data_IF_844445429377
#
_entry.id   IF_844445429377
#
_cell.length_a   1.000
_cell.length_b   1.000
_cell.length_c   1.000
_cell.angle_alpha   90.00
_cell.angle_beta   90.00
_cell.angle_gamma   90.00
#
_symmetry.space_group_name_H-M   'P 1'
#
loop_
_entity.id
_entity.type
_entity.pdbx_description
1 polymer ?
#
# COMPACT_ATOMS: atom_id res chain seq x y z
N UNK A 1 -24.19 -24.52 -19.11
CA UNK A 1 -23.10 -24.36 -18.92
C UNK A 1 -22.07 -24.99 -17.54
N UNK A 2 -21.21 -25.81 -17.09
CA UNK A 2 -20.99 -26.30 -16.09
C UNK A 2 -19.57 -25.16 -15.72
N UNK A 3 -19.97 -24.79 -14.51
CA UNK A 3 -19.08 -23.57 -13.94
C UNK A 3 -18.02 -24.09 -13.53
N UNK A 4 -16.77 -24.26 -14.43
CA UNK A 4 -15.48 -24.95 -13.50
C UNK A 4 -14.97 -23.96 -12.88
N UNK A 5 -14.77 -24.36 -11.70
CA UNK A 5 -14.54 -23.56 -10.33
C UNK A 5 -12.88 -24.18 -10.30
N UNK A 6 -12.09 -22.70 -10.74
CA UNK A 6 -11.29 -22.61 -10.40
C UNK A 6 -10.37 -22.48 -9.37
N UNK A 7 -10.92 -23.19 -8.44
CA UNK A 7 -9.76 -23.14 -6.87
C UNK A 7 -8.66 -23.61 -7.17
N UNK A 8 -7.48 -23.06 -7.56
CA UNK A 8 -5.88 -23.50 -7.21
C UNK A 8 -5.92 -22.39 -6.35
N UNK A 9 -5.04 -23.39 -5.47
CA UNK A 9 -4.30 -23.14 -4.14
C UNK A 9 -3.29 -21.60 -4.95
N UNK A 10 -2.78 -20.67 -3.62
CA UNK A 10 -1.87 -19.92 -4.35
C UNK A 10 -0.62 -20.48 -4.32
N UNK A 11 0.51 -20.45 -5.02
CA UNK A 11 2.16 -21.32 -4.95
C UNK A 11 3.16 -20.13 -4.40
N UNK A 12 4.41 -20.87 -3.99
CA UNK A 12 5.16 -19.68 -3.12
C UNK A 12 5.44 -18.54 -3.65
N UNK A 13 5.36 -18.50 -5.37
CA UNK A 13 5.92 -17.16 -6.37
C UNK A 13 4.72 -16.09 -6.24
N UNK A 14 3.62 -16.77 -6.18
CA UNK A 14 2.29 -15.49 -5.90
C UNK A 14 2.38 -15.05 -4.63
N UNK A 15 2.53 -16.21 -3.63
CA UNK A 15 2.67 -15.30 -2.08
C UNK A 15 3.48 -14.90 -1.85
N UNK A 16 4.93 -14.71 -2.65
CA UNK A 16 6.04 -13.72 -2.29
C UNK A 16 5.61 -12.63 -3.14
N UNK A 17 5.05 -12.55 -4.45
CA UNK A 17 4.41 -11.10 -4.57
C UNK A 17 3.61 -10.60 -4.08
N UNK A 18 2.14 -11.29 -3.72
CA UNK A 18 1.54 -10.53 -2.65
C UNK A 18 2.36 -10.04 -1.36
N UNK A 19 3.38 -10.69 -0.77
CA UNK A 19 3.97 -9.96 0.37
C UNK A 19 4.17 -9.08 0.07
N UNK A 20 5.50 -9.03 -1.06
CA UNK A 20 6.00 -7.88 -1.33
C UNK A 20 4.91 -6.65 -2.01
N UNK A 21 3.65 -6.78 -2.29
CA UNK A 21 3.23 -5.68 -2.72
C UNK A 21 2.40 -5.19 -1.43
N UNK A 22 2.12 -5.76 -0.23
CA UNK A 22 1.49 -5.74 0.80
C UNK A 22 2.52 -5.25 1.49
N UNK A 23 3.68 -5.04 1.97
CA UNK A 23 4.64 -4.32 2.30
C UNK A 23 5.18 -3.20 1.35
N UNK A 24 5.24 -3.15 0.41
CA UNK A 24 5.30 -1.80 -0.32
C UNK A 24 4.10 -0.83 -0.66
N UNK A 25 3.16 -1.28 -0.33
CA UNK A 25 1.86 -0.12 0.02
C UNK A 25 1.83 0.41 1.24
N UNK A 26 1.86 -0.74 1.80
CA UNK A 26 2.27 0.23 3.47
C UNK A 26 3.42 1.19 3.96
N UNK A 27 4.68 1.25 2.75
CA UNK A 27 5.52 2.14 3.11
C UNK A 27 5.20 3.18 1.95
N UNK A 28 4.45 2.91 0.96
CA UNK A 28 3.89 4.12 0.13
C UNK A 28 3.14 4.67 0.76
N UNK A 29 1.90 4.53 1.60
CA UNK A 29 1.49 5.17 2.78
C UNK A 29 1.74 5.84 3.53
N UNK A 30 3.03 5.72 3.74
CA UNK A 30 3.67 6.20 4.72
C UNK A 30 4.59 7.40 4.33
N UNK A 31 4.97 7.26 2.88
CA UNK A 31 5.97 8.48 2.20
C UNK A 31 4.47 9.13 1.62
N UNK A 32 3.37 8.71 0.96
CA UNK A 32 2.18 9.72 0.83
C UNK A 32 1.67 10.82 1.91
N UNK A 33 1.52 9.91 2.95
CA UNK A 33 0.98 10.90 4.50
C UNK A 33 1.71 12.30 4.42
N UNK A 34 3.39 11.77 3.78
CA UNK A 34 3.75 12.52 4.41
C UNK A 34 4.87 13.82 3.76
N UNK A 35 4.02 13.44 2.81
CA UNK A 35 3.81 14.32 1.47
C UNK A 35 2.58 15.27 1.11
N UNK A 36 1.70 14.79 1.25
CA UNK A 36 0.56 15.20 1.36
C UNK A 36 0.46 16.29 2.89
N UNK A 37 1.65 16.27 3.44
CA UNK A 37 1.41 16.93 4.84
C UNK A 37 2.18 18.55 4.36
N UNK A 38 3.32 18.80 3.12
CA UNK A 38 4.56 19.55 3.13
C UNK A 38 3.81 20.07 1.43
N UNK A 39 2.94 19.56 0.26
CA UNK A 39 2.71 19.61 -0.37
C UNK A 39 1.96 21.21 -0.63
N UNK A 40 2.01 21.96 -1.41
CA UNK A 40 1.55 23.55 -1.66
C UNK A 40 0.91 23.42 -2.90
N UNK A 41 1.48 22.55 -4.11
CA UNK A 41 0.58 22.87 -4.92
C UNK A 41 -0.55 21.75 -5.37
N UNK A 42 -1.79 22.02 -5.60
CA UNK A 42 -2.54 21.87 -5.54
C UNK A 42 -3.40 20.58 -6.81
N UNK A 43 -2.61 20.53 -7.86
CA UNK A 43 -2.32 19.58 -8.75
C UNK A 43 -2.19 18.54 -8.32
N UNK A 44 -0.81 18.45 -7.69
CA UNK A 44 0.49 17.55 -7.24
C UNK A 44 -0.17 17.33 -5.77
N UNK A 45 -1.48 17.79 -5.24
CA UNK A 45 -2.16 16.95 -3.87
C UNK A 45 -3.15 16.52 -4.15
N UNK A 46 -3.92 16.62 -5.26
CA UNK A 46 -5.05 15.77 -5.97
C UNK A 46 -4.37 13.94 -6.47
N UNK A 47 -3.02 14.72 -6.98
CA UNK A 47 -1.93 12.86 -7.78
C UNK A 47 -2.01 12.52 -5.88
N UNK A 48 -1.33 12.84 -4.96
CA UNK A 48 -1.01 11.92 -4.83
C UNK A 48 -2.00 11.50 -3.23
N UNK A 49 -3.22 12.36 -3.37
CA UNK A 49 -4.40 11.59 -2.51
C UNK A 49 -4.98 10.35 -3.32
N UNK A 50 -5.17 10.53 -4.56
CA UNK A 50 -5.12 9.92 -5.43
C UNK A 50 -4.39 8.09 -5.66
N UNK A 51 -2.79 8.56 -5.23
CA UNK A 51 -1.96 7.04 -5.12
C UNK A 51 -1.97 6.76 -3.64
N UNK A 52 -2.48 8.08 -2.67
CA UNK A 52 -2.03 7.07 -1.01
C UNK A 52 -3.69 6.22 -0.93
N UNK A 53 -5.17 6.88 -1.58
CA UNK A 53 -6.12 6.12 -1.77
C UNK A 53 -6.45 4.75 -2.69
N UNK A 54 -5.25 4.60 -3.91
CA UNK A 54 -4.75 3.44 -4.41
C UNK A 54 -3.86 2.49 -3.74
N UNK A 55 -3.02 3.11 -2.77
CA UNK A 55 -1.96 2.31 -1.98
C UNK A 55 -2.65 1.71 -0.56
N UNK A 56 -3.38 2.12 0.01
CA UNK A 56 -4.36 1.86 0.68
C UNK A 56 -5.60 0.94 0.60
N UNK A 57 -6.16 0.92 -0.72
CA UNK A 57 -7.31 -0.10 -1.52
C UNK A 57 -6.37 -1.32 -2.00
N UNK A 58 -5.45 -1.08 -2.15
CA UNK A 58 -4.34 -2.37 -2.46
C UNK A 58 -3.76 -3.15 -1.05
N UNK A 59 -3.88 -2.67 0.32
CA UNK A 59 -2.93 -3.03 1.36
C UNK A 59 -4.89 -3.97 1.20
N UNK A 60 -5.74 -3.07 1.61
CA UNK A 60 -7.17 -4.35 2.28
C UNK A 60 -7.33 -5.31 1.08
N UNK A 61 -6.91 -5.05 -0.27
CA UNK A 61 -7.02 -6.45 -1.08
C UNK A 61 -6.08 -7.32 -0.91
N UNK A 62 -4.97 -7.23 -0.56
CA UNK A 62 -4.03 -7.78 -0.41
C UNK A 62 -3.88 -8.61 0.97
N UNK A 63 -4.57 -7.75 1.92
CA UNK A 63 -4.83 -8.85 3.22
C UNK A 63 -5.84 -9.52 3.18
N UNK A 64 -7.08 -9.16 2.45
CA UNK A 64 -8.28 -10.01 1.74
C UNK A 64 -7.75 -11.12 0.88
N UNK A 65 -6.77 -11.47 0.15
CA UNK A 65 -6.07 -12.95 -0.67
C UNK A 65 -5.48 -13.18 0.43
N UNK A 66 -4.74 -12.83 1.18
CA UNK A 66 -3.71 -13.62 2.16
C UNK A 66 -4.78 -14.46 3.28
N UNK A 67 -5.36 -13.38 3.83
CA UNK A 67 -6.97 -14.34 4.76
C UNK A 67 -7.53 -15.09 4.00
N UNK A 68 -7.92 -15.39 3.08
CA UNK A 68 -8.44 -16.14 1.97
C UNK A 68 -8.26 -17.26 1.80
N UNK A 69 -6.67 -17.07 1.96
CA UNK A 69 -5.50 -18.92 1.58
C UNK A 69 -5.62 -19.01 3.27
N UNK A 70 -5.97 -18.54 4.34
CA UNK A 70 -5.06 -18.40 5.19
C UNK A 70 -3.72 -18.51 5.64
N UNK A 71 -3.35 -18.09 5.20
CA UNK A 71 -1.87 -17.30 5.16
C UNK A 71 -1.66 -16.32 6.52
N UNK A 72 -0.30 -16.15 7.04
CA UNK A 72 -0.23 -15.06 7.69
C UNK A 72 -0.14 -13.70 7.20
N UNK A 73 -0.66 -12.34 7.57
CA UNK A 73 -0.52 -10.96 7.22
C UNK A 73 0.88 -10.73 7.06
N UNK A 74 1.45 -9.53 6.27
CA UNK A 74 2.37 -9.49 7.15
C UNK A 74 3.12 -8.39 8.11
N UNK A 75 3.93 -8.39 8.75
CA UNK A 75 4.15 -6.23 9.19
C UNK A 75 4.31 -5.44 8.37
N UNK A 76 3.29 -4.73 8.26
CA UNK A 76 3.93 -3.66 6.83
C UNK A 76 4.77 -2.34 7.53
N UNK A 77 4.74 -1.12 7.26
CA UNK A 77 4.96 0.46 7.62
C UNK A 77 3.63 0.63 8.40
N UNK A 78 3.89 1.33 9.31
CA UNK A 78 2.82 1.95 10.50
C UNK A 78 3.15 3.42 10.57
N UNK A 79 1.96 3.84 11.30
CA UNK A 79 1.85 5.28 11.49
C UNK A 79 3.28 5.73 12.33
N UNK A 80 3.65 4.74 13.44
CA UNK A 80 5.37 4.85 14.15
C UNK A 80 6.50 4.77 13.39
N UNK A 81 5.99 4.17 12.20
CA UNK A 81 7.67 4.02 11.12
C UNK A 81 7.55 5.44 10.21
N UNK A 82 6.77 6.70 10.75
CA UNK A 82 6.65 8.02 9.60
C UNK A 82 6.81 9.42 10.52
N UNK A 83 7.29 10.09 10.70
CA UNK A 83 7.26 11.71 11.30
C UNK A 83 6.71 12.64 10.43
N UNK A 84 4.99 12.53 9.90
CA UNK A 84 4.51 13.66 9.47
C UNK A 84 4.74 14.90 9.58
N UNK A 85 4.71 15.45 10.74
CA UNK A 85 5.26 17.05 11.31
C UNK A 85 6.91 17.74 11.00
N UNK A 86 7.67 16.29 10.26
CA UNK A 86 8.93 16.60 10.07
C UNK A 86 9.59 17.79 8.87
N UNK A 87 10.13 18.62 8.89
CA UNK A 87 10.08 19.51 8.62
C UNK A 87 10.30 18.83 6.94
N UNK A 88 10.20 19.06 5.51
CA UNK A 88 10.54 19.67 4.48
C UNK A 88 12.16 19.39 4.17
N UNK A 89 12.63 18.11 3.42
CA UNK A 89 14.23 17.85 3.64
C UNK A 89 14.30 18.64 2.58
N UNK A 90 13.57 19.06 1.49
CA UNK A 90 14.03 19.75 0.14
C UNK A 90 12.91 20.98 0.02
N UNK A 91 13.78 22.46 0.18
CA UNK A 91 13.20 23.38 0.06
C UNK A 91 13.60 23.98 -1.46
N UNK A 92 12.54 24.29 -1.84
CA UNK A 92 12.29 24.96 -3.44
C UNK A 92 13.32 26.34 -3.25
N UNK A 93 14.48 26.82 -3.73
CA UNK A 93 14.80 28.06 -3.56
C UNK A 93 14.41 29.10 -4.38
#
# INVERSE_FOLDING_TARGET
MEQVNHHTKINASEHAVIWSQYVNDSLSRCILRYMLHDVKDEDIRDLLEFALELSETHLEKTKQFLSLENLPIPIGFTDEDVTVDAPCLFTYY
#
